data_IF_280006584324
#
_entry.id   IF_280006584324
#
_cell.length_a   1.000
_cell.length_b   1.000
_cell.length_c   1.000
_cell.angle_alpha   90.00
_cell.angle_beta   90.00
_cell.angle_gamma   90.00
#
_symmetry.space_group_name_H-M   'P 1'
#
loop_
_entity.id
_entity.type
_entity.pdbx_description
1 polymer ?
#
# COMPACT_ATOMS: atom_id res chain seq x y z
N UNK A 1 3.74 27.27 17.23
CA UNK A 1 3.79 27.28 15.92
C UNK A 1 5.22 27.49 15.66
N UNK A 2 5.65 26.78 15.20
CA UNK A 2 7.57 27.15 14.44
C UNK A 2 6.73 27.75 13.70
N UNK A 3 7.11 29.38 13.19
CA UNK A 3 7.11 30.31 11.74
C UNK A 3 8.52 29.68 11.40
N UNK A 4 9.47 29.62 11.69
CA UNK A 4 11.04 29.71 11.06
C UNK A 4 11.19 28.08 11.17
N UNK A 5 11.90 28.42 9.71
CA UNK A 5 12.99 26.97 9.66
C UNK A 5 14.02 26.59 10.57
N UNK A 6 13.84 25.55 11.36
CA UNK A 6 14.77 25.25 12.20
C UNK A 6 16.01 24.74 11.93
N UNK A 7 16.40 24.22 10.48
CA UNK A 7 17.75 24.38 10.10
C UNK A 7 18.55 25.81 9.97
N UNK A 8 17.53 27.15 9.64
CA UNK A 8 18.37 28.33 9.00
C UNK A 8 18.14 29.60 9.69
N UNK A 9 17.04 29.39 10.97
CA UNK A 9 16.24 30.31 11.38
C UNK A 9 15.27 31.34 10.40
N UNK A 10 15.22 30.85 9.55
CA UNK A 10 14.56 31.95 7.84
C UNK A 10 12.99 31.71 7.77
N UNK A 11 12.52 33.33 7.95
CA UNK A 11 11.05 32.93 8.26
C UNK A 11 10.17 32.48 6.87
N UNK A 12 11.13 32.19 5.92
CA UNK A 12 10.52 32.19 4.82
C UNK A 12 10.50 30.64 4.36
N UNK A 13 8.91 30.23 4.99
CA UNK A 13 8.37 28.83 4.97
C UNK A 13 6.91 28.77 4.51
N UNK A 14 7.35 27.87 3.20
CA UNK A 14 6.30 27.47 2.34
C UNK A 14 5.54 26.57 2.88
N UNK A 15 3.87 26.63 3.30
CA UNK A 15 3.19 25.56 4.56
C UNK A 15 2.57 24.77 3.52
N UNK A 16 2.44 23.68 3.54
CA UNK A 16 1.36 22.86 2.85
C UNK A 16 1.55 22.33 1.03
N UNK A 17 2.88 22.23 1.09
CA UNK A 17 3.08 21.76 -0.41
C UNK A 17 2.62 20.52 -0.45
N UNK A 18 1.86 20.23 -1.76
CA UNK A 18 1.83 18.91 -1.89
C UNK A 18 2.99 17.71 -2.41
N UNK A 19 3.54 16.75 -1.83
CA UNK A 19 4.66 15.91 -2.20
C UNK A 19 4.11 15.22 -3.31
N UNK A 20 4.61 14.91 -4.21
CA UNK A 20 4.37 14.07 -5.48
C UNK A 20 5.10 12.53 -5.79
N UNK A 21 5.15 12.09 -5.95
CA UNK A 21 5.57 10.84 -6.27
C UNK A 21 5.19 10.40 -7.42
N UNK A 22 6.30 9.90 -8.24
CA UNK A 22 5.98 9.06 -9.59
C UNK A 22 6.42 7.66 -9.75
N UNK A 23 5.63 7.08 -10.29
CA UNK A 23 5.48 5.85 -10.40
C UNK A 23 5.08 5.14 -11.68
N UNK A 24 5.77 4.37 -12.59
CA UNK A 24 5.58 3.48 -14.11
C UNK A 24 3.97 3.76 -14.10
N UNK A 25 3.12 3.63 -13.31
CA UNK A 25 1.71 3.83 -13.26
C UNK A 25 0.85 5.14 -13.26
N UNK A 26 2.16 6.30 -13.42
CA UNK A 26 1.68 7.56 -13.18
C UNK A 26 2.05 8.49 -12.21
N UNK A 27 1.47 9.39 -11.60
CA UNK A 27 1.88 10.76 -10.73
C UNK A 27 0.82 10.31 -9.54
N UNK A 28 1.25 10.09 -8.34
CA UNK A 28 0.34 10.03 -7.15
C UNK A 28 1.40 10.78 -5.84
N UNK A 29 0.35 10.70 -4.94
CA UNK A 29 0.54 11.92 -4.07
C UNK A 29 1.58 10.73 -2.92
N UNK A 30 2.73 11.52 -2.60
CA UNK A 30 3.89 10.85 -1.81
C UNK A 30 3.10 10.20 -0.50
N UNK A 31 3.10 8.97 0.21
CA UNK A 31 2.15 9.04 1.49
C UNK A 31 3.38 7.50 1.44
N UNK A 32 2.61 6.86 3.23
CA UNK A 32 3.07 6.11 4.10
C UNK A 32 2.37 5.05 3.99
N UNK A 33 3.27 3.94 3.63
CA UNK A 33 2.54 2.77 3.47
C UNK A 33 2.44 1.85 4.71
N UNK A 34 1.67 1.66 5.81
CA UNK A 34 1.45 -0.10 6.63
C UNK A 34 0.75 -0.84 6.70
N UNK A 35 1.41 -1.99 6.39
CA UNK A 35 0.58 -3.48 6.45
C UNK A 35 0.42 -3.59 8.24
N UNK A 36 -1.11 -3.16 8.43
CA UNK A 36 -1.55 -3.72 9.70
C UNK A 36 -1.33 -5.38 9.63
N UNK A 37 -1.52 -6.44 8.96
CA UNK A 37 -1.20 -7.28 9.55
C UNK A 37 0.26 -7.95 8.18
N UNK A 38 1.69 -7.73 8.92
CA UNK A 38 2.62 -7.93 8.07
C UNK A 38 2.85 -9.45 7.84
N UNK A 39 2.06 -10.23 8.88
CA UNK A 39 2.57 -11.98 8.58
C UNK A 39 1.84 -12.51 7.70
N UNK A 40 0.64 -11.79 7.66
CA UNK A 40 -0.34 -12.47 6.38
C UNK A 40 -0.05 -12.25 5.33
N UNK A 41 -0.51 -13.66 4.66
CA UNK A 41 0.11 -14.02 3.04
C UNK A 41 -0.61 -13.40 2.18
N UNK A 42 -2.32 -13.20 2.88
CA UNK A 42 -3.04 -12.44 1.66
C UNK A 42 -3.61 -11.30 2.88
N UNK A 43 -4.08 -10.32 1.80
CA UNK A 43 -5.20 -9.44 2.08
C UNK A 43 -4.76 -9.05 3.79
N UNK A 44 -2.79 -8.41 3.92
CA UNK A 44 -2.17 -7.59 4.78
C UNK A 44 -2.64 -6.32 5.52
N UNK A 45 -4.02 -5.78 5.14
CA UNK A 45 -4.65 -4.55 5.81
C UNK A 45 -3.76 -3.24 5.49
N UNK A 46 -3.30 -3.07 3.87
CA UNK A 46 -2.34 -2.15 3.81
C UNK A 46 -3.56 -1.24 4.27
N UNK A 47 -2.53 -0.06 4.40
CA UNK A 47 -3.11 1.33 4.91
C UNK A 47 -2.11 2.38 4.55
N UNK A 48 -2.84 3.30 4.18
CA UNK A 48 -2.03 4.68 3.10
C UNK A 48 -2.12 5.74 3.80
N UNK A 49 -1.27 6.76 3.83
CA UNK A 49 -1.63 7.95 4.75
C UNK A 49 -0.55 8.77 3.99
N UNK A 50 -1.49 9.63 2.82
CA UNK A 50 -0.74 10.88 2.34
C UNK A 50 0.08 11.92 3.02
N UNK A 51 1.20 12.93 2.16
CA UNK A 51 2.21 13.70 3.12
C UNK A 51 2.01 14.58 2.63
N UNK A 52 2.02 15.63 3.53
CA UNK A 52 2.42 17.24 2.98
C UNK A 52 4.11 17.77 3.65
N UNK A 53 4.19 18.90 2.58
CA UNK A 53 5.75 19.27 3.46
C UNK A 53 5.62 21.08 3.67
N UNK A 54 6.15 20.95 4.20
CA UNK A 54 6.48 22.72 4.76
C UNK A 54 8.28 22.64 3.80
N UNK A 55 8.44 23.69 3.21
CA UNK A 55 9.15 23.81 2.10
C UNK A 55 10.35 25.13 2.69
N UNK A 56 11.20 25.41 3.23
CA UNK A 56 11.82 26.94 3.51
C UNK A 56 12.52 27.35 2.06
N UNK A 57 12.04 28.28 2.03
CA UNK A 57 12.71 29.06 0.65
C UNK A 57 14.06 29.32 0.59
N UNK A 58 14.43 29.82 1.40
CA UNK A 58 15.87 30.58 1.67
C UNK A 58 16.86 29.38 1.62
N UNK A 59 16.78 28.12 2.41
CA UNK A 59 17.66 27.09 2.51
C UNK A 59 17.15 25.55 2.00
N UNK A 60 15.70 25.39 1.48
CA UNK A 60 15.21 24.32 0.70
C UNK A 60 15.17 23.05 1.62
N UNK A 61 15.13 23.69 2.96
CA UNK A 61 15.18 21.94 4.22
C UNK A 61 13.56 22.06 3.79
N UNK A 62 13.09 21.16 3.94
CA UNK A 62 11.91 20.09 3.57
C UNK A 62 11.52 19.07 4.64
N UNK A 63 10.56 19.38 5.12
CA UNK A 63 10.22 18.64 6.68
C UNK A 63 8.40 18.09 5.82
N UNK A 64 8.61 16.68 6.02
CA UNK A 64 7.11 16.21 5.84
C UNK A 64 5.80 15.68 7.02
N UNK A 65 4.87 15.99 6.73
CA UNK A 65 3.70 16.00 7.69
C UNK A 65 2.58 14.80 6.99
N UNK A 66 2.47 13.89 7.68
CA UNK A 66 1.20 13.11 7.64
C UNK A 66 -0.30 13.59 7.89
N UNK A 67 -1.18 13.33 7.03
CA UNK A 67 -2.37 13.86 6.81
C UNK A 67 -3.42 13.36 8.05
N UNK A 68 -3.36 12.33 8.43
CA UNK A 68 -3.36 11.68 9.27
C UNK A 68 -2.64 10.74 10.77
N UNK A 69 -2.42 11.66 11.59
CA UNK A 69 -1.52 11.30 12.89
C UNK A 69 -1.82 10.10 13.68
N UNK A 70 -3.12 10.49 13.87
CA UNK A 70 -3.79 9.86 14.89
C UNK A 70 -4.00 8.23 14.29
N UNK A 71 -4.36 7.69 12.79
CA UNK A 71 -5.19 6.83 12.39
C UNK A 71 -3.43 6.08 12.00
N UNK A 72 -2.41 7.36 11.51
CA UNK A 72 -1.47 6.42 11.43
C UNK A 72 -0.45 5.64 12.62
N UNK A 73 -0.24 6.22 13.76
CA UNK A 73 -0.15 5.78 15.00
C UNK A 73 -0.68 4.31 15.30
N UNK A 74 -2.23 4.26 15.36
CA UNK A 74 -3.40 3.43 15.54
C UNK A 74 -2.64 2.46 14.74
N UNK A 75 -2.68 2.70 13.46
CA UNK A 75 -2.43 1.62 12.13
C UNK A 75 -0.79 1.21 12.63
N UNK A 76 0.08 1.42 12.72
CA UNK A 76 1.38 1.18 13.49
C UNK A 76 1.42 0.46 15.05
N UNK A 77 0.39 0.67 15.67
CA UNK A 77 0.01 -0.32 16.92
C UNK A 77 -0.56 -1.39 16.74
N UNK A 78 -1.17 -1.53 16.11
CA UNK A 78 -1.89 -2.61 15.20
C UNK A 78 -0.99 -3.56 14.67
N UNK A 79 -0.20 -2.95 13.58
CA UNK A 79 0.89 -3.66 12.85
C UNK A 79 1.99 -4.67 13.89
N UNK A 80 2.31 -3.82 14.91
CA UNK A 80 3.45 -4.24 15.83
C UNK A 80 3.09 -4.98 17.24
N UNK A 81 0.82 -5.23 17.34
CA UNK A 81 1.04 -5.67 18.02
C UNK A 81 0.71 -7.75 17.62
N UNK A 82 0.67 -7.43 16.47
CA UNK A 82 0.79 -8.82 16.01
C UNK A 82 2.26 -9.31 16.07
N UNK A 83 2.49 -10.93 16.80
CA UNK A 83 3.97 -11.08 17.33
C UNK A 83 4.41 -11.49 16.03
N UNK A 84 5.54 -10.55 16.71
CA UNK A 84 6.57 -10.73 15.70
C UNK A 84 8.00 -11.71 15.60
N UNK A 85 7.05 -12.59 15.39
CA UNK A 85 8.00 -14.21 15.24
C UNK A 85 7.40 -13.84 13.39
N UNK A 86 9.00 -14.07 12.65
CA UNK A 86 8.89 -13.91 11.59
C UNK A 86 8.87 -12.59 10.53
N UNK A 87 9.62 -12.29 10.79
CA UNK A 87 10.51 -11.15 9.32
C UNK A 87 11.28 -12.15 8.33
N UNK A 88 11.01 -12.10 6.98
CA UNK A 88 11.76 -10.77 6.60
C UNK A 88 10.77 -10.19 5.80
N UNK A 89 11.48 -8.40 5.50
CA UNK A 89 11.52 -7.15 4.70
C UNK A 89 11.76 -7.96 3.59
N UNK A 90 11.25 -8.16 2.39
CA UNK A 90 11.40 -8.17 0.99
C UNK A 90 10.47 -8.12 0.02
N UNK A 91 10.96 -6.97 -0.79
CA UNK A 91 10.22 -6.80 -2.30
C UNK A 91 8.95 -6.26 -2.43
N UNK A 92 8.99 -5.14 -2.30
CA UNK A 92 7.90 -4.61 -3.17
C UNK A 92 8.10 -4.65 -4.47
N UNK A 93 7.73 -5.75 -5.10
CA UNK A 93 7.73 -6.17 -6.69
C UNK A 93 5.86 -6.28 -7.19
N UNK A 94 5.50 -5.45 -8.20
CA UNK A 94 4.94 -5.65 -9.17
C UNK A 94 3.54 -5.80 -9.37
N UNK A 95 2.26 -5.87 -10.04
CA UNK A 95 1.26 -5.59 -9.98
C UNK A 95 0.11 -6.70 -9.58
N UNK A 96 -0.50 -6.73 -8.15
CA UNK A 96 -1.30 -7.81 -8.38
C UNK A 96 -2.37 -8.67 -8.88
N UNK A 97 -2.87 -7.25 -10.31
CA UNK A 97 -3.84 -7.69 -11.37
C UNK A 97 -3.53 -9.08 -12.23
N UNK A 98 -2.71 -9.91 -12.00
CA UNK A 98 -2.14 -11.02 -12.52
C UNK A 98 -2.75 -12.06 -11.86
N UNK A 99 -2.43 -11.84 -10.51
CA UNK A 99 -2.75 -13.22 -9.43
C UNK A 99 -4.36 -13.31 -9.32
N UNK A 100 -5.59 -12.49 -9.45
CA UNK A 100 -6.92 -12.41 -9.39
C UNK A 100 -6.88 -13.21 -11.18
N UNK A 101 -6.67 -12.83 -12.24
CA UNK A 101 -6.54 -13.63 -13.56
C UNK A 101 -6.48 -14.86 -13.26
N UNK A 102 -5.49 -15.56 -13.10
CA UNK A 102 -4.80 -16.63 -12.81
C UNK A 102 -5.67 -17.20 -11.85
N UNK A 103 -6.09 -16.94 -10.64
CA UNK A 103 -6.97 -17.75 -9.98
C UNK A 103 -8.72 -17.77 -10.55
N UNK A 104 -8.97 -16.45 -11.39
CA UNK A 104 -10.33 -16.87 -12.02
C UNK A 104 -10.37 -17.62 -13.25
N UNK A 105 -8.74 -17.61 -13.80
CA UNK A 105 -8.72 -18.74 -14.94
C UNK A 105 -8.83 -20.19 -14.67
N UNK A 106 -8.08 -20.42 -13.34
CA UNK A 106 -8.02 -21.66 -12.66
C UNK A 106 -9.38 -22.51 -12.24
N UNK A 107 -10.08 -21.40 -11.64
CA UNK A 107 -11.68 -21.53 -11.57
C UNK A 107 -12.47 -22.59 -12.62
N UNK A 108 -12.37 -21.36 -13.96
CA UNK A 108 -13.09 -21.84 -15.12
C UNK A 108 -12.63 -22.80 -15.70
N UNK A 109 -11.18 -23.22 -15.76
CA UNK A 109 -11.09 -24.61 -15.97
C UNK A 109 -11.07 -25.51 -15.34
N UNK A 110 -11.43 -25.58 -13.80
CA UNK A 110 -12.15 -26.94 -13.22
C UNK A 110 -13.91 -26.89 -13.49
N UNK A 111 -14.50 -25.87 -13.91
CA UNK A 111 -15.60 -25.90 -13.95
C UNK A 111 -15.90 -26.75 -15.49
N UNK A 112 -15.20 -26.25 -16.48
CA UNK A 112 -15.12 -26.69 -17.68
C UNK A 112 -15.10 -28.47 -17.73
N UNK A 113 -13.90 -29.12 -16.93
CA UNK A 113 -13.54 -30.29 -16.62
C UNK A 113 -14.81 -30.84 -16.10
N UNK A 114 -15.23 -30.65 -14.81
CA UNK A 114 -16.43 -30.73 -14.56
C UNK A 114 -17.71 -30.90 -14.88
N UNK A 115 -18.01 -29.84 -15.23
CA UNK A 115 -18.94 -29.94 -16.48
C UNK A 115 -18.91 -30.84 -17.61
N UNK A 116 -17.49 -31.04 -18.25
CA UNK A 116 -17.34 -32.56 -18.96
C UNK A 116 -17.44 -33.65 -18.72
N UNK A 117 -16.57 -33.75 -17.59
CA UNK A 117 -16.68 -35.01 -16.86
C UNK A 117 -19.03 -35.75 -17.04
N UNK A 118 -19.23 -34.88 -16.22
CA UNK A 118 -20.72 -34.94 -15.87
C UNK A 118 -21.34 -35.06 -17.11
N UNK A 119 -20.96 -34.57 -17.79
CA UNK A 119 -22.00 -34.67 -19.06
C UNK A 119 -21.24 -35.87 -20.07
N UNK A 120 -20.19 -36.37 -20.08
CA UNK A 120 -20.14 -37.44 -20.45
C UNK A 120 -20.53 -39.03 -19.38
N UNK A 121 -20.41 -38.89 -18.19
CA UNK A 121 -21.12 -39.59 -17.32
C UNK A 121 -22.53 -39.93 -17.52
N UNK A 122 -23.47 -38.61 -17.99
CA UNK A 122 -24.95 -38.72 -18.39
C UNK A 122 -24.92 -39.45 -19.10
N UNK A 123 -24.20 -39.72 -20.70
CA UNK A 123 -24.54 -40.08 -22.04
C UNK A 123 -24.17 -41.21 -22.04
N UNK A 124 -22.92 -41.71 -21.10
CA UNK A 124 -23.08 -43.34 -21.02
C UNK A 124 -23.72 -44.17 -19.80
N UNK A 125 -25.10 -43.65 -19.37
CA UNK A 125 -25.43 -43.89 -18.70
C UNK A 125 -26.92 -43.72 -18.97
N UNK A 126 -27.10 -43.64 -20.26
CA UNK A 126 -28.44 -44.02 -21.25
C UNK A 126 -28.30 -45.67 -22.14
#
# INVERSE_FOLDING_TARGET
>A
MERECPKCGSSEVIPSVRVIDRSDSGVQALSILIAEKPQAAVFRGWRKFALSARVCGACGYTELYVSDPHGMRESHERASAAPASLAPVVGATGPQVSQVLIVLAALSAVLLVGLGALMVYFLASR
#
